data_IF_468466964809
#
_entry.id   IF_468466964809
#
_cell.length_a   1.000
_cell.length_b   1.000
_cell.length_c   1.000
_cell.angle_alpha   90.00
_cell.angle_beta   90.00
_cell.angle_gamma   90.00
#
_symmetry.space_group_name_H-M   'P 1'
#
loop_
_entity.id
_entity.type
_entity.pdbx_description
1 polymer ?
#
# COMPACT_ATOMS: atom_id res chain seq x y z
N UNK A 1 65.32 39.92 -20.16
CA UNK A 1 66.14 38.68 -20.06
C UNK A 1 66.75 38.43 -19.04
N UNK A 2 65.90 37.56 -18.70
CA UNK A 2 65.27 36.30 -18.95
C UNK A 2 64.67 35.40 -18.52
N UNK A 3 63.89 34.49 -19.08
CA UNK A 3 62.70 33.61 -18.42
C UNK A 3 63.25 32.94 -17.52
N UNK A 4 62.80 32.27 -16.58
CA UNK A 4 62.21 30.63 -17.12
C UNK A 4 61.00 30.30 -15.45
N UNK A 5 59.80 29.84 -16.55
CA UNK A 5 59.03 29.31 -15.18
C UNK A 5 59.36 27.94 -14.96
N UNK A 6 58.62 27.15 -13.77
CA UNK A 6 58.16 25.95 -13.83
C UNK A 6 57.00 25.91 -12.19
N UNK A 7 55.73 25.80 -12.80
CA UNK A 7 54.74 25.00 -11.67
C UNK A 7 54.90 24.13 -11.64
N UNK A 8 54.53 23.83 -9.76
CA UNK A 8 54.40 22.27 -9.28
C UNK A 8 53.19 22.63 -8.71
N UNK A 9 52.09 21.44 -10.02
CA UNK A 9 50.85 21.47 -9.97
C UNK A 9 50.53 20.08 -8.26
N UNK A 10 49.47 20.77 -7.97
CA UNK A 10 48.45 20.64 -6.75
C UNK A 10 48.04 19.14 -7.15
N UNK A 11 48.36 18.16 -6.30
CA UNK A 11 47.36 16.86 -6.59
C UNK A 11 46.82 16.34 -5.31
N UNK A 12 45.79 17.05 -4.73
CA UNK A 12 45.15 16.91 -3.77
C UNK A 12 44.30 15.57 -4.13
N UNK A 13 44.73 14.35 -4.15
CA UNK A 13 44.26 13.26 -4.81
C UNK A 13 42.57 12.79 -3.66
N UNK A 14 41.21 13.65 -4.11
CA UNK A 14 40.15 13.35 -3.58
C UNK A 14 40.20 11.42 -3.57
N UNK A 15 40.36 11.21 -2.48
CA UNK A 15 39.56 10.29 -1.95
C UNK A 15 38.14 9.83 -1.74
N UNK A 16 37.37 9.64 -2.81
CA UNK A 16 35.87 8.70 -2.29
C UNK A 16 36.18 8.18 -1.49
N UNK A 17 35.58 8.16 -0.12
CA UNK A 17 35.64 7.11 0.96
C UNK A 17 34.21 6.59 -0.19
N UNK A 18 34.53 5.06 -0.31
CA UNK A 18 33.37 4.66 -0.68
C UNK A 18 32.31 4.14 0.35
N UNK A 19 30.99 4.95 0.40
CA UNK A 19 29.99 4.95 1.40
C UNK A 19 29.25 3.30 0.83
N UNK A 20 29.70 2.48 -0.45
CA UNK A 20 29.72 1.32 -0.94
C UNK A 20 29.13 0.46 -0.02
N UNK A 21 29.93 0.36 1.45
CA UNK A 21 29.97 -1.15 2.16
C UNK A 21 28.81 -1.05 3.17
N UNK A 22 27.92 -0.26 3.30
CA UNK A 22 26.34 0.04 4.01
C UNK A 22 25.43 -0.62 3.23
N UNK A 23 25.59 -1.11 2.02
CA UNK A 23 24.19 -1.86 1.64
C UNK A 23 24.50 -3.29 2.11
N UNK A 24 23.43 -3.89 3.22
CA UNK A 24 23.65 -5.12 3.26
C UNK A 24 23.70 -6.30 1.87
N UNK A 25 24.88 -7.11 1.86
CA UNK A 25 24.49 -7.88 1.04
C UNK A 25 23.10 -8.81 0.51
N UNK A 26 23.05 -9.29 -0.87
CA UNK A 26 22.01 -9.81 -1.01
C UNK A 26 21.20 -11.09 -0.52
N UNK A 27 20.36 -11.03 0.53
CA UNK A 27 19.85 -11.80 0.89
C UNK A 27 18.88 -13.04 -0.02
N UNK A 28 19.39 -14.12 -0.32
CA UNK A 28 19.37 -14.99 -1.05
C UNK A 28 17.85 -15.46 -0.72
N UNK A 29 17.42 -15.27 0.94
CA UNK A 29 16.37 -16.10 1.23
C UNK A 29 15.82 -15.40 2.32
N UNK A 30 14.31 -15.11 2.21
CA UNK A 30 13.36 -14.82 3.12
C UNK A 30 13.31 -16.10 4.12
N UNK A 31 13.60 -16.32 5.73
CA UNK A 31 13.76 -17.66 6.72
C UNK A 31 12.59 -17.32 6.91
N UNK A 32 12.10 -16.33 7.28
CA UNK A 32 10.66 -16.35 7.94
C UNK A 32 9.81 -15.06 6.98
N UNK A 33 8.32 -15.81 7.14
CA UNK A 33 7.62 -14.48 6.35
C UNK A 33 6.48 -14.31 7.95
N UNK A 34 6.61 -13.22 8.33
CA UNK A 34 5.72 -12.48 9.55
C UNK A 34 4.59 -12.77 8.75
N UNK A 35 3.70 -13.60 9.67
CA UNK A 35 2.18 -13.44 9.96
C UNK A 35 1.63 -12.31 10.05
N UNK A 36 0.67 -12.04 8.97
CA UNK A 36 0.20 -10.40 9.00
C UNK A 36 -0.23 -9.98 10.10
N UNK A 37 0.62 -8.92 10.88
CA UNK A 37 0.67 -7.87 12.11
C UNK A 37 -0.69 -7.61 12.23
N UNK A 38 -1.45 -7.14 11.34
CA UNK A 38 -2.81 -6.29 11.27
C UNK A 38 -4.20 -7.68 11.39
N UNK A 39 -4.35 -7.02 12.67
CA UNK A 39 -5.66 -7.79 12.85
C UNK A 39 -6.96 -8.11 11.97
N UNK A 40 -7.29 -9.02 11.17
CA UNK A 40 -8.14 -9.43 10.39
C UNK A 40 -9.34 -10.10 10.88
N UNK A 41 -10.41 -9.78 10.47
CA UNK A 41 -12.16 -9.87 10.90
C UNK A 41 -12.89 -10.60 10.18
N UNK A 42 -13.50 -11.88 10.53
CA UNK A 42 -14.43 -12.41 9.58
C UNK A 42 -15.91 -12.00 9.59
N UNK A 43 -16.31 -11.17 10.69
CA UNK A 43 -17.82 -10.56 11.16
C UNK A 43 -17.72 -9.24 10.13
N UNK A 44 -16.84 -8.72 9.90
CA UNK A 44 -16.24 -7.35 8.68
C UNK A 44 -16.70 -7.66 7.41
N UNK A 45 -16.42 -9.13 6.85
CA UNK A 45 -16.59 -9.74 5.75
C UNK A 45 -17.85 -9.73 5.39
N UNK A 46 -18.77 -10.29 6.72
CA UNK A 46 -20.13 -10.71 6.70
C UNK A 46 -21.14 -8.95 6.25
N UNK A 47 -20.32 -8.05 7.24
CA UNK A 47 -21.01 -6.89 7.35
C UNK A 47 -21.21 -5.93 5.86
N UNK A 48 -19.69 -6.28 4.80
CA UNK A 48 -19.43 -5.96 3.35
C UNK A 48 -20.38 -6.80 2.30
N UNK A 49 -20.25 -7.96 2.70
CA UNK A 49 -21.27 -8.43 2.08
C UNK A 49 -22.87 -8.21 2.38
N UNK A 50 -23.35 -7.88 3.04
CA UNK A 50 -24.64 -7.47 3.23
C UNK A 50 -24.71 -5.49 3.00
N UNK A 51 -23.70 -5.39 2.09
CA UNK A 51 -23.61 -3.82 1.70
C UNK A 51 -23.28 -2.91 2.68
N UNK A 52 -23.10 -3.51 4.09
CA UNK A 52 -22.65 -2.43 5.32
C UNK A 52 -20.71 -2.22 5.47
N UNK A 53 -20.90 -0.53 5.26
CA UNK A 53 -19.17 -0.04 5.56
C UNK A 53 -18.99 0.28 6.42
N UNK A 54 -17.93 -0.33 7.63
CA UNK A 54 -17.53 0.45 8.79
C UNK A 54 -16.12 0.69 8.40
N UNK A 55 -15.91 2.12 8.30
CA UNK A 55 -14.39 2.58 8.36
C UNK A 55 -14.64 3.90 8.89
N UNK A 56 -13.40 4.20 9.76
CA UNK A 56 -13.00 5.83 10.66
C UNK A 56 -14.53 5.70 11.27
N UNK A 57 -14.86 4.93 12.02
CA UNK A 57 -16.17 5.05 12.80
C UNK A 57 -17.20 5.62 12.19
N UNK A 58 -17.40 5.72 10.61
CA UNK A 58 -19.05 6.14 10.24
C UNK A 58 -18.90 4.62 9.64
N UNK A 59 -20.21 4.73 9.09
CA UNK A 59 -21.49 3.55 8.89
C UNK A 59 -21.60 4.18 7.59
N UNK A 60 -21.41 3.28 6.48
CA UNK A 60 -22.67 3.17 5.12
C UNK A 60 -22.85 2.23 4.52
N UNK A 61 -24.23 1.94 3.92
CA UNK A 61 -24.78 0.89 3.71
C UNK A 61 -25.13 1.10 1.77
N UNK A 62 -24.58 0.80 1.07
CA UNK A 62 -24.95 0.59 -0.28
C UNK A 62 -26.11 -0.17 -0.68
N UNK A 63 -27.26 -0.04 -0.75
CA UNK A 63 -29.00 -0.32 -1.04
C UNK A 63 -28.62 -0.83 -2.34
N UNK A 64 -27.61 -1.55 -3.09
CA UNK A 64 -27.37 -2.43 -4.30
C UNK A 64 -26.79 -1.52 -5.17
N UNK A 65 -26.31 -0.08 -4.63
CA UNK A 65 -25.69 0.75 -5.71
C UNK A 65 -24.05 0.48 -5.36
N UNK A 66 -23.26 0.64 -6.45
CA UNK A 66 -21.71 0.67 -6.01
C UNK A 66 -21.67 1.53 -4.51
N UNK A 67 -20.53 1.01 -3.89
CA UNK A 67 -20.47 1.91 -2.82
C UNK A 67 -19.11 2.96 -3.10
N UNK A 68 -18.65 2.99 -4.56
CA UNK A 68 -17.47 3.99 -5.08
C UNK A 68 -18.42 5.09 -5.53
N UNK A 69 -20.34 4.99 -5.92
CA UNK A 69 -20.45 6.11 -6.32
C UNK A 69 -21.30 6.91 -5.11
N UNK A 70 -21.32 6.55 -4.18
CA UNK A 70 -21.71 7.22 -2.97
C UNK A 70 -20.64 8.01 -2.08
N UNK A 71 -21.86 9.63 -2.06
CA UNK A 71 -21.21 10.49 -1.07
C UNK A 71 -20.07 9.92 -0.24
N UNK A 72 -18.94 10.11 0.41
CA UNK A 72 -18.24 9.41 1.54
C UNK A 72 -18.32 10.62 2.86
N UNK A 73 -19.11 9.91 3.86
CA UNK A 73 -19.23 10.68 5.01
C UNK A 73 -17.81 11.87 5.89
N UNK A 74 -16.39 11.24 5.01
CA UNK A 74 -15.88 11.93 5.25
C UNK A 74 -14.33 11.32 4.80
N UNK A 75 -13.58 12.50 4.61
CA UNK A 75 -11.97 12.21 3.84
C UNK A 75 -11.48 10.83 4.81
N UNK A 76 -11.25 10.81 6.21
CA UNK A 76 -10.95 9.23 6.58
C UNK A 76 -11.62 8.58 6.07
N UNK A 77 -12.92 8.51 5.85
CA UNK A 77 -14.04 7.13 5.57
C UNK A 77 -13.20 6.73 3.83
N UNK A 78 -13.01 7.47 2.90
CA UNK A 78 -12.55 7.30 2.04
C UNK A 78 -11.51 6.68 1.88
N UNK A 79 -10.35 7.31 2.28
CA UNK A 79 -9.31 6.71 2.59
C UNK A 79 -9.06 5.50 2.61
N UNK A 80 -10.12 4.61 3.95
CA UNK A 80 -10.39 3.82 4.35
C UNK A 80 -10.96 2.69 3.20
N UNK A 81 -11.35 3.85 2.28
CA UNK A 81 -12.20 2.97 1.60
C UNK A 81 -11.42 2.36 0.44
N UNK A 82 -10.61 3.34 -0.59
CA UNK A 82 -9.89 3.66 -1.29
C UNK A 82 -8.29 2.84 -1.18
N UNK A 83 -8.17 2.56 0.34
CA UNK A 83 -6.85 2.16 0.46
C UNK A 83 -6.99 0.25 0.52
N UNK A 84 -8.20 0.03 0.43
CA UNK A 84 -8.09 -1.55 0.26
C UNK A 84 -7.84 -2.68 1.27
N UNK A 85 -7.63 -1.70 2.27
CA UNK A 85 -7.59 -2.83 3.79
C UNK A 85 -8.40 -3.32 4.35
N UNK A 86 -9.84 -3.18 4.05
CA UNK A 86 -11.13 -4.43 4.25
C UNK A 86 -10.61 -5.66 3.42
N UNK A 87 -9.79 -5.68 2.28
CA UNK A 87 -10.04 -7.12 1.46
C UNK A 87 -9.06 -7.97 2.80
N UNK A 88 -8.66 -8.11 3.23
CA UNK A 88 -7.60 -8.84 4.92
C UNK A 88 -8.71 -9.42 5.41
N UNK A 89 -9.91 -8.35 5.42
CA UNK A 89 -11.20 -9.12 6.49
C UNK A 89 -11.71 -10.28 5.56
N UNK A 90 -12.08 -10.16 3.99
CA UNK A 90 -12.54 -11.12 3.58
C UNK A 90 -11.84 -12.19 3.07
N UNK A 91 -10.07 -11.87 2.89
CA UNK A 91 -9.28 -12.94 2.78
C UNK A 91 -9.42 -13.84 4.61
N UNK A 92 -9.82 -13.24 5.50
CA UNK A 92 -9.41 -14.04 7.12
C UNK A 92 -11.60 -14.76 6.77
N UNK A 93 -12.10 -14.28 6.13
CA UNK A 93 -13.65 -15.12 6.06
C UNK A 93 -12.98 -16.64 5.46
N UNK A 94 -12.06 -16.85 4.23
CA UNK A 94 -11.54 -17.67 3.66
C UNK A 94 -13.14 -18.93 2.88
N UNK A 95 -13.62 -18.14 2.37
CA UNK A 95 -15.05 -18.81 1.33
C UNK A 95 -14.87 -18.69 -0.03
N UNK A 96 -15.25 -19.21 -0.66
CA UNK A 96 -15.71 -18.92 -2.48
C UNK A 96 -16.41 -18.20 -2.48
N UNK A 97 -17.16 -17.66 -1.94
CA UNK A 97 -18.51 -16.51 -1.74
C UNK A 97 -17.42 -15.50 -1.25
N UNK A 98 -16.91 -15.07 -0.17
CA UNK A 98 -16.24 -14.00 0.32
C UNK A 98 -15.14 -13.61 -1.07
N UNK A 99 -14.67 -14.38 -2.04
CA UNK A 99 -13.30 -14.45 -2.50
C UNK A 99 -14.01 -13.87 -3.85
N UNK A 100 -15.53 -13.94 -4.50
CA UNK A 100 -16.23 -13.86 -5.12
C UNK A 100 -16.72 -12.03 -5.48
N UNK A 101 -17.10 -12.07 -3.74
CA UNK A 101 -17.52 -10.46 -3.26
C UNK A 101 -16.05 -9.49 -3.44
N UNK A 102 -15.30 -9.90 -3.01
CA UNK A 102 -13.84 -9.00 -3.31
C UNK A 102 -13.18 -8.81 -4.09
N UNK A 103 -13.82 -9.64 -5.24
CA UNK A 103 -13.38 -9.46 -7.20
C UNK A 103 -14.41 -8.39 -7.71
N UNK A 104 -15.77 -9.03 -7.26
CA UNK A 104 -16.71 -7.89 -7.84
C UNK A 104 -16.61 -6.72 -7.41
N UNK A 105 -16.64 -6.11 -5.93
CA UNK A 105 -16.18 -4.89 -5.55
C UNK A 105 -14.93 -4.75 -6.23
N UNK A 106 -13.97 -5.10 -6.65
CA UNK A 106 -12.24 -4.20 -6.92
C UNK A 106 -12.75 -4.31 -8.33
N UNK A 107 -13.70 -4.83 -9.78
CA UNK A 107 -13.99 -5.12 -10.75
C UNK A 107 -14.58 -3.39 -10.64
N UNK A 108 -15.54 -3.94 -9.80
CA UNK A 108 -16.56 -2.48 -10.01
C UNK A 108 -15.32 -1.33 -10.04
N UNK A 109 -15.20 -1.06 -8.79
CA UNK A 109 -13.91 0.16 -8.76
C UNK A 109 -12.88 0.32 -9.87
N UNK A 110 -12.85 -0.55 -10.59
CA UNK A 110 -11.94 -0.70 -12.24
C UNK A 110 -12.73 0.15 -13.10
N UNK A 111 -14.01 -0.60 -13.18
CA UNK A 111 -14.58 0.08 -14.07
C UNK A 111 -15.08 1.23 -13.64
N UNK A 112 -15.34 1.59 -12.62
CA UNK A 112 -15.84 3.16 -12.45
C UNK A 112 -14.83 3.79 -10.98
N UNK A 113 -13.55 4.38 -10.78
CA UNK A 113 -12.85 4.13 -9.96
C UNK A 113 -13.15 6.00 -9.65
N UNK A 114 -14.12 7.16 -10.45
CA UNK A 114 -14.29 8.10 -9.55
C UNK A 114 -15.36 8.87 -10.82
N UNK A 115 -16.37 8.57 -10.48
CA UNK A 115 -17.34 9.27 -10.55
C UNK A 115 -17.66 10.19 -9.90
#
# INVERSE_FOLDING_TARGET
>A
MDRFARSVAARASGGSVALSQLWPGRTDRLIIAPHHLRTADATRAAEIYAGRFVFAGKIVTCHGRSIFDLEPPSEDWEVALLGFGWLRHLRAADTALTRANARSLVDDWITNPAN
#
